data_IF_559837988368
#
_entry.id   IF_559837988368
#
_cell.length_a   1.000
_cell.length_b   1.000
_cell.length_c   1.000
_cell.angle_alpha   90.00
_cell.angle_beta   90.00
_cell.angle_gamma   90.00
#
_symmetry.space_group_name_H-M   'P 1'
#
loop_
_entity.id
_entity.type
_entity.pdbx_description
1 polymer ?
#
# COMPACT_ATOMS: atom_id res chain seq x y z
N UNK A 1 -7.90 21.45 -16.02
CA UNK A 1 -8.08 23.61 -15.63
C UNK A 1 -6.69 23.24 -14.73
N UNK A 2 -5.90 23.85 -14.73
CA UNK A 2 -4.53 23.83 -13.62
C UNK A 2 -5.05 25.42 -12.79
N UNK A 3 -5.00 25.11 -11.03
CA UNK A 3 -4.94 25.97 -10.41
C UNK A 3 -3.39 26.79 -10.63
N UNK A 4 -3.47 27.75 -10.00
CA UNK A 4 -2.53 28.87 -10.09
C UNK A 4 -1.67 28.54 -8.19
N UNK A 5 -0.20 28.95 -8.21
CA UNK A 5 0.72 28.45 -7.05
C UNK A 5 -0.37 29.22 -6.25
N UNK A 6 -0.08 30.44 -6.32
CA UNK A 6 -1.04 31.33 -5.38
C UNK A 6 -2.60 31.24 -4.98
N UNK A 7 -3.33 30.68 -5.92
CA UNK A 7 -4.63 30.43 -5.53
C UNK A 7 -4.73 28.85 -4.67
N UNK A 8 -3.93 27.96 -4.97
CA UNK A 8 -3.56 27.03 -4.70
C UNK A 8 -3.15 27.10 -2.80
N UNK A 9 -2.11 28.22 -2.88
CA UNK A 9 -1.45 28.69 -1.60
C UNK A 9 -3.00 29.23 -0.66
N UNK A 10 -3.32 30.04 -1.55
CA UNK A 10 -4.78 30.69 -0.19
C UNK A 10 -5.72 29.76 0.32
N UNK A 11 -6.14 28.65 -1.04
CA UNK A 11 -6.83 27.65 -0.75
C UNK A 11 -6.29 26.58 0.66
N UNK A 12 -5.09 26.19 0.85
CA UNK A 12 -4.69 25.82 1.77
C UNK A 12 -4.81 26.54 3.03
N UNK A 13 -4.17 27.68 2.69
CA UNK A 13 -4.02 28.26 4.26
C UNK A 13 -5.51 28.73 4.81
N UNK A 14 -6.14 29.38 3.89
CA UNK A 14 -7.53 30.36 4.27
C UNK A 14 -8.41 28.71 4.84
N UNK A 15 -8.83 27.87 3.49
CA UNK A 15 -9.38 26.69 3.89
C UNK A 15 -9.24 25.27 4.66
N UNK A 16 -7.85 25.06 4.52
CA UNK A 16 -7.79 23.55 4.98
C UNK A 16 -7.25 24.18 6.16
N UNK A 17 -5.61 24.57 6.64
CA UNK A 17 -5.48 25.07 7.76
C UNK A 17 -6.67 25.67 8.58
N UNK A 18 -7.55 26.06 8.56
CA UNK A 18 -8.46 26.54 9.38
C UNK A 18 -9.63 25.80 9.73
N UNK A 19 -9.49 24.09 9.12
CA UNK A 19 -10.44 23.48 9.38
C UNK A 19 -9.88 21.87 10.02
N UNK A 20 -8.39 22.26 10.40
CA UNK A 20 -7.46 20.97 10.50
C UNK A 20 -7.77 20.30 11.57
N UNK A 21 -8.32 21.09 12.71
CA UNK A 21 -8.90 19.59 13.48
C UNK A 21 -10.29 19.45 13.62
N UNK A 22 -11.01 19.37 12.40
CA UNK A 22 -12.49 18.67 11.86
C UNK A 22 -12.50 17.96 10.32
N UNK A 23 -10.84 17.77 9.77
CA UNK A 23 -11.19 17.41 8.68
C UNK A 23 -10.10 15.77 9.37
N UNK A 24 -11.05 15.06 9.03
CA UNK A 24 -11.10 13.39 9.46
C UNK A 24 -10.27 12.59 8.14
N UNK A 25 -10.91 12.67 6.90
CA UNK A 25 -10.49 12.38 5.55
C UNK A 25 -9.95 13.52 4.98
N UNK A 26 -9.13 12.84 3.62
CA UNK A 26 -8.40 13.74 2.49
C UNK A 26 -8.43 12.81 1.45
N UNK A 27 -8.64 13.01 0.32
CA UNK A 27 -8.34 12.60 -1.50
C UNK A 27 -7.81 13.57 -1.95
N UNK A 28 -6.55 13.04 -2.38
CA UNK A 28 -5.89 13.79 -3.51
C UNK A 28 -6.01 12.80 -4.83
N UNK A 29 -6.17 14.10 -5.88
CA UNK A 29 -6.64 13.20 -7.04
C UNK A 29 -5.21 14.03 -8.20
N UNK A 30 -3.96 13.33 -8.92
CA UNK A 30 -3.48 14.12 -9.64
C UNK A 30 -3.16 15.25 -8.60
N UNK A 31 -1.90 15.24 -7.40
CA UNK A 31 -1.52 16.39 -7.24
C UNK A 31 -0.43 17.21 -8.13
N UNK A 32 -1.24 18.04 -9.12
CA UNK A 32 -0.60 18.34 -10.34
C UNK A 32 0.85 18.98 -10.48
N UNK A 33 1.47 19.36 -9.29
CA UNK A 33 2.92 20.07 -9.50
C UNK A 33 3.76 19.24 -8.35
N UNK A 34 5.06 19.06 -8.19
CA UNK A 34 6.05 18.62 -7.71
C UNK A 34 5.66 19.34 -6.14
N UNK A 35 6.29 21.19 -6.71
CA UNK A 35 5.80 21.95 -5.82
C UNK A 35 4.55 21.88 -5.10
N UNK A 36 3.35 21.75 -5.36
CA UNK A 36 2.37 21.76 -4.96
C UNK A 36 2.14 20.36 -3.89
N UNK A 37 2.72 19.45 -4.23
CA UNK A 37 2.92 18.30 -3.28
C UNK A 37 3.87 18.58 -1.55
N UNK A 38 4.91 19.10 -2.41
CA UNK A 38 5.95 20.09 -0.80
C UNK A 38 5.24 20.92 -0.11
N UNK A 39 4.40 21.60 -0.55
CA UNK A 39 3.36 22.52 0.45
C UNK A 39 2.43 21.76 1.07
N UNK A 40 2.29 21.06 0.44
CA UNK A 40 0.56 19.83 0.80
C UNK A 40 0.89 18.92 2.38
N UNK A 41 1.94 18.17 1.97
CA UNK A 41 2.29 17.07 2.95
C UNK A 41 2.71 18.02 4.16
N UNK A 42 3.22 18.69 4.23
CA UNK A 42 3.36 19.50 5.80
C UNK A 42 2.15 19.65 6.46
N UNK A 43 0.94 19.86 6.19
CA UNK A 43 -0.42 20.92 6.29
C UNK A 43 -0.52 19.57 6.40
N UNK A 44 -0.73 18.38 6.19
CA UNK A 44 -1.35 16.83 5.75
C UNK A 44 -0.87 16.68 7.85
N UNK A 45 0.58 16.54 7.49
CA UNK A 45 0.90 15.77 8.70
C UNK A 45 -0.01 16.89 9.93
N UNK A 46 -0.30 17.85 10.26
CA UNK A 46 -0.83 19.07 10.99
C UNK A 46 -2.11 18.31 11.44
N UNK A 47 -2.77 17.34 10.66
CA UNK A 47 -3.64 17.39 10.47
C UNK A 47 -3.89 16.05 11.77
N UNK A 48 -4.13 16.56 13.08
CA UNK A 48 -4.50 15.51 14.21
C UNK A 48 -5.74 14.62 14.25
N UNK A 49 -6.76 14.94 13.53
CA UNK A 49 -8.03 14.10 13.21
C UNK A 49 -8.00 13.19 12.30
N UNK A 50 -6.89 13.46 11.43
CA UNK A 50 -7.01 13.35 9.88
C UNK A 50 -6.43 11.56 10.25
N UNK A 51 -7.70 10.16 9.77
CA UNK A 51 -7.69 9.22 9.45
C UNK A 51 -7.74 8.13 8.66
N UNK A 52 -7.96 8.97 7.43
CA UNK A 52 -8.00 8.57 6.44
C UNK A 52 -7.55 9.12 4.73
N UNK A 53 -6.81 8.78 4.76
CA UNK A 53 -5.98 9.23 2.86
C UNK A 53 -5.74 8.35 2.04
N UNK A 54 -6.85 9.43 1.10
CA UNK A 54 -6.30 8.86 -0.25
C UNK A 54 -5.64 9.63 -1.76
N UNK A 55 -4.88 8.92 -1.53
CA UNK A 55 -3.70 9.53 -2.69
C UNK A 55 -3.32 9.04 -3.96
N UNK A 56 -3.95 9.12 -5.51
CA UNK A 56 -4.32 8.90 -6.49
C UNK A 56 -3.01 10.30 -7.75
N UNK A 57 -2.45 9.10 -7.82
CA UNK A 57 -1.52 9.69 -9.47
C UNK A 57 -0.59 10.30 -8.40
N UNK A 58 0.11 9.98 -7.53
CA UNK A 58 1.26 10.91 -6.62
C UNK A 58 2.62 9.89 -7.49
N UNK A 59 3.24 11.13 -7.86
CA UNK A 59 4.93 10.60 -7.92
C UNK A 59 5.33 9.86 -6.48
N UNK A 60 6.30 9.45 -7.26
CA UNK A 60 6.83 8.18 -5.80
C UNK A 60 7.50 8.83 -5.05
N UNK A 61 8.74 9.92 -5.20
CA UNK A 61 9.51 10.53 -4.12
C UNK A 61 8.46 11.32 -2.89
N UNK A 62 7.20 11.63 -3.05
CA UNK A 62 6.57 12.33 -2.28
C UNK A 62 5.93 11.58 -1.09
N UNK A 63 5.96 10.32 -1.49
CA UNK A 63 4.86 9.01 -0.46
C UNK A 63 5.70 9.07 0.84
N UNK A 64 7.03 9.75 1.11
CA UNK A 64 8.11 9.61 2.03
C UNK A 64 7.80 10.96 2.78
N UNK A 65 7.05 11.39 2.66
CA UNK A 65 6.53 12.84 3.40
C UNK A 65 4.79 12.69 4.61
N UNK A 66 4.34 11.00 4.01
CA UNK A 66 3.43 10.84 4.48
C UNK A 66 3.34 10.19 5.87
N UNK A 67 3.52 10.60 6.68
CA UNK A 67 3.07 10.08 8.02
C UNK A 67 2.39 10.33 9.34
N UNK A 68 1.07 10.04 9.61
CA UNK A 68 0.05 10.49 10.31
C UNK A 68 -0.72 8.82 11.30
N UNK A 69 -1.01 9.41 12.04
CA UNK A 69 -2.00 7.89 12.95
C UNK A 69 -3.22 7.97 12.09
N UNK A 70 -2.75 7.27 11.15
CA UNK A 70 -3.75 6.90 10.06
C UNK A 70 -4.52 5.54 10.28
N UNK A 71 -5.97 5.56 10.09
CA UNK A 71 -6.68 4.42 10.01
C UNK A 71 -6.50 3.39 8.75
N UNK A 72 -6.89 4.24 7.89
CA UNK A 72 -7.34 4.05 6.54
C UNK A 72 -6.49 4.50 5.34
N UNK A 73 -5.23 3.79 4.59
CA UNK A 73 -4.61 4.40 3.76
C UNK A 73 -5.19 4.04 2.29
N UNK A 74 -4.70 4.67 1.16
CA UNK A 74 -4.68 4.02 0.02
C UNK A 74 -4.20 5.21 -0.82
N UNK A 75 -3.14 4.55 -1.60
CA UNK A 75 -1.91 5.01 -2.15
C UNK A 75 -2.07 4.42 -4.01
N UNK A 76 -1.91 4.99 -4.83
CA UNK A 76 -2.25 5.01 -6.08
C UNK A 76 -0.89 5.86 -6.85
N UNK A 77 -0.15 4.98 -7.11
CA UNK A 77 1.20 6.01 -7.65
C UNK A 77 1.22 5.74 -8.85
N UNK A 78 1.82 6.23 -10.07
CA UNK A 78 1.66 6.72 -11.32
C UNK A 78 3.01 6.10 -12.25
N UNK A 79 4.42 6.18 -10.95
CA UNK A 79 5.90 6.02 -11.49
C UNK A 79 5.72 4.69 -10.44
N UNK A 80 7.00 4.17 -11.34
CA UNK A 80 7.99 3.25 -10.40
C UNK A 80 8.73 3.60 -9.31
N UNK A 81 8.67 3.14 -8.43
CA UNK A 81 8.95 3.71 -6.69
C UNK A 81 10.57 2.69 -7.36
N UNK A 82 11.70 3.91 -6.72
CA UNK A 82 13.26 3.50 -6.21
C UNK A 82 12.93 2.30 -4.80
N UNK A 83 12.52 2.93 -3.98
CA UNK A 83 12.85 2.78 -2.60
C UNK A 83 11.33 1.97 -2.17
N UNK A 84 10.97 0.89 -3.19
CA UNK A 84 9.38 0.41 -2.28
C UNK A 84 10.06 -0.08 -0.91
N UNK A 85 11.13 -0.48 -0.70
CA UNK A 85 10.45 -1.05 0.81
C UNK A 85 10.59 -0.72 1.71
N UNK A 86 11.57 0.54 1.72
CA UNK A 86 11.12 1.68 3.03
C UNK A 86 9.84 2.35 2.63
N UNK A 87 9.16 2.14 1.28
CA UNK A 87 7.92 3.04 1.61
C UNK A 87 7.12 1.91 2.30
N UNK A 88 6.93 0.77 1.64
CA UNK A 88 6.28 -0.29 2.86
C UNK A 88 6.51 -0.68 4.18
N UNK A 89 8.10 -0.47 4.73
CA UNK A 89 8.61 -0.30 6.32
C UNK A 89 7.74 0.75 6.94
N UNK A 90 7.86 2.04 5.91
CA UNK A 90 7.34 2.96 6.96
C UNK A 90 5.65 3.15 7.01
N UNK A 91 4.95 2.66 5.69
CA UNK A 91 3.53 1.99 5.98
C UNK A 91 3.07 1.29 7.04
N UNK A 92 4.03 0.54 7.14
CA UNK A 92 3.08 -1.02 7.65
C UNK A 92 4.04 -0.65 9.67
N UNK A 93 4.32 0.44 9.46
CA UNK A 93 4.88 0.67 10.99
C UNK A 93 3.60 1.92 11.34
N UNK A 94 2.81 2.14 10.75
CA UNK A 94 1.51 3.31 11.20
C UNK A 94 0.64 1.98 12.46
N UNK A 95 1.06 2.75 13.82
CA UNK A 95 0.32 2.01 14.76
C UNK A 95 -1.22 1.86 14.58
N UNK A 96 -1.89 2.44 13.78
CA UNK A 96 -3.27 2.76 13.90
C UNK A 96 -4.02 2.10 12.76
N UNK A 97 -2.96 2.05 11.64
CA UNK A 97 -3.42 1.21 10.22
C UNK A 97 -4.37 -0.01 9.81
N UNK A 98 -5.59 0.08 10.38
CA UNK A 98 -6.06 -0.90 9.67
C UNK A 98 -6.45 -1.47 8.68
N UNK A 99 -6.76 -0.30 7.52
CA UNK A 99 -6.89 -0.28 5.87
C UNK A 99 -5.94 -0.14 5.07
N UNK A 100 -5.12 -0.48 4.46
CA UNK A 100 -4.41 -0.18 3.27
C UNK A 100 -3.96 -0.49 2.06
N UNK A 101 -4.50 -0.19 1.19
CA UNK A 101 -4.49 -0.23 -0.19
C UNK A 101 -3.38 0.22 -1.13
N UNK A 102 -2.66 -0.16 -1.67
CA UNK A 102 -1.27 -0.06 -2.66
C UNK A 102 -1.36 -0.94 -4.19
N UNK A 103 -1.53 0.71 -5.18
CA UNK A 103 -1.46 -0.10 -6.11
C UNK A 103 0.35 0.80 -6.48
N UNK A 104 1.35 0.32 -6.51
CA UNK A 104 2.60 0.74 -6.19
C UNK A 104 3.41 0.14 -7.32
N UNK A 105 3.99 0.61 -8.24
CA UNK A 105 4.92 0.20 -9.61
C UNK A 105 6.17 0.03 -8.84
N UNK A 106 7.06 -1.16 -9.64
CA UNK A 106 8.46 -1.03 -9.19
C UNK A 106 8.96 -1.40 -10.70
N UNK A 107 10.61 -0.68 -10.66
CA UNK A 107 11.36 -1.65 -11.42
C UNK A 107 11.36 -3.35 -10.97
N UNK A 108 11.22 -3.84 -12.15
CA UNK A 108 11.89 -4.87 -11.52
C UNK A 108 13.34 -5.57 -11.34
N UNK A 109 13.08 -6.50 -10.36
CA UNK A 109 14.32 -7.23 -9.76
C UNK A 109 15.18 -6.37 -8.20
N UNK A 110 14.16 -5.43 -7.80
CA UNK A 110 13.92 -5.17 -6.03
C UNK A 110 14.37 -6.30 -5.63
N UNK A 111 15.18 -6.18 -4.39
CA UNK A 111 14.96 -7.43 -3.45
C UNK A 111 13.83 -7.41 -2.58
N UNK A 112 13.23 -8.72 -2.20
CA UNK A 112 12.34 -8.34 -1.09
C UNK A 112 12.74 -7.73 0.41
N UNK A 113 11.43 -7.40 0.94
CA UNK A 113 11.55 -6.99 2.39
C UNK A 113 12.37 -8.03 3.40
N UNK A 114 13.61 -7.82 4.80
CA UNK A 114 13.66 -8.66 5.05
C UNK A 114 12.21 -9.27 5.68
N UNK A 115 12.27 -10.79 5.66
CA UNK A 115 11.19 -11.03 7.24
C UNK A 115 11.46 -10.48 8.49
N UNK A 116 10.09 -9.83 8.83
CA UNK A 116 9.95 -9.63 10.30
C UNK A 116 10.10 -10.61 11.29
N UNK A 117 10.44 -10.16 12.24
CA UNK A 117 10.99 -10.28 13.34
C UNK A 117 10.21 -9.91 14.57
N UNK A 118 9.89 -8.85 15.05
CA UNK A 118 9.15 -8.36 16.13
C UNK A 118 8.54 -7.23 15.58
N UNK A 119 8.23 -7.32 14.21
CA UNK A 119 7.89 -5.62 14.18
C UNK A 119 6.77 -6.12 13.07
N UNK A 120 5.30 -5.94 13.59
CA UNK A 120 4.04 -6.04 13.30
C UNK A 120 3.30 -4.62 13.02
N UNK A 121 2.46 -5.10 12.13
CA UNK A 121 1.59 -3.75 11.97
C UNK A 121 0.07 -4.23 11.98
N UNK A 122 -0.46 -3.07 12.15
CA UNK A 122 -1.97 -3.30 13.14
C UNK A 122 -3.09 -3.42 11.66
N UNK A 123 -2.61 -3.64 10.53
CA UNK A 123 -3.34 -3.57 9.29
C UNK A 123 -3.74 -5.19 9.60
N UNK A 124 -5.28 -5.16 9.58
CA UNK A 124 -6.70 -5.79 9.34
C UNK A 124 -6.99 -6.40 8.34
N UNK A 125 -7.02 -4.89 7.00
CA UNK A 125 -7.22 -5.43 5.51
C UNK A 125 -5.79 -4.56 4.67
N UNK A 126 -5.55 -5.69 3.46
CA UNK A 126 -4.48 -5.53 2.72
C UNK A 126 -5.07 -5.51 1.43
N UNK A 127 -4.62 -4.26 0.43
CA UNK A 127 -5.09 -4.70 -1.18
C UNK A 127 -3.96 -4.28 -1.84
N UNK A 128 -3.05 -5.39 -2.24
CA UNK A 128 -1.90 -5.15 -3.13
C UNK A 128 -2.22 -5.61 -4.91
N UNK A 129 -2.36 -4.12 -5.36
CA UNK A 129 -3.03 -4.32 -6.60
C UNK A 129 -1.34 -3.73 -7.55
N UNK A 130 -0.23 -3.68 -7.35
CA UNK A 130 0.98 -3.80 -7.79
C UNK A 130 0.93 -5.74 -8.46
N UNK A 131 2.09 -5.93 -9.30
CA UNK A 131 2.56 -7.13 -9.52
C UNK A 131 3.87 -7.99 -8.68
N UNK A 132 3.37 -8.29 -6.96
CA UNK A 132 4.60 -8.97 -6.48
C UNK A 132 4.94 -10.12 -6.98
N UNK A 133 6.34 -10.32 -6.47
CA UNK A 133 6.71 -12.18 -7.08
C UNK A 133 6.23 -12.18 -5.68
N UNK A 134 6.25 -13.94 -5.71
CA UNK A 134 5.69 -14.40 -4.06
C UNK A 134 6.59 -14.40 -3.30
N UNK A 135 7.91 -14.30 -3.17
CA UNK A 135 9.05 -13.70 -2.07
C UNK A 135 9.03 -12.71 -1.53
N UNK A 136 8.46 -11.43 -2.80
CA UNK A 136 7.97 -10.53 -1.78
C UNK A 136 6.32 -10.05 -1.18
N UNK A 137 5.51 -10.96 -1.66
CA UNK A 137 4.41 -11.33 -1.28
C UNK A 137 5.01 -12.21 0.22
N UNK A 138 5.54 -12.79 0.42
CA UNK A 138 5.62 -13.49 1.81
C UNK A 138 6.40 -12.49 2.77
N UNK A 139 7.43 -11.90 2.12
CA UNK A 139 8.36 -10.69 3.02
C UNK A 139 6.97 -9.72 3.84
N UNK A 140 6.14 -9.53 2.65
CA UNK A 140 5.16 -8.62 3.14
C UNK A 140 4.12 -8.74 4.34
N UNK A 141 3.63 -10.27 4.08
CA UNK A 141 2.65 -10.90 5.11
C UNK A 141 3.03 -11.36 6.01
N UNK A 142 4.64 -11.51 6.29
CA UNK A 142 5.21 -11.73 7.39
C UNK A 142 5.16 -10.41 8.13
N UNK A 143 5.09 -9.11 8.27
CA UNK A 143 4.35 -8.19 8.90
C UNK A 143 3.22 -8.10 9.04
N UNK A 144 2.04 -8.45 9.06
CA UNK A 144 0.78 -8.07 8.82
C UNK A 144 0.09 -9.62 9.52
N UNK A 145 0.27 -9.67 10.73
CA UNK A 145 0.02 -10.71 11.19
C UNK A 145 -1.30 -10.98 11.81
N UNK A 146 -2.12 -9.71 12.09
CA UNK A 146 -3.67 -9.25 12.22
C UNK A 146 -4.49 -9.43 11.21
N UNK A 147 -4.12 -9.38 9.72
CA UNK A 147 -4.67 -9.78 8.87
C UNK A 147 -5.87 -10.45 8.33
N UNK A 148 -7.00 -10.30 8.26
CA UNK A 148 -8.28 -10.44 8.14
C UNK A 148 -8.61 -10.87 6.84
N UNK A 149 -8.63 -9.99 5.99
CA UNK A 149 -8.73 -9.56 4.57
C UNK A 149 -7.33 -9.09 3.87
N UNK A 150 -6.84 -10.13 2.51
CA UNK A 150 -5.90 -10.00 2.02
C UNK A 150 -6.73 -9.72 0.29
N UNK A 151 -6.32 -9.13 -0.48
CA UNK A 151 -6.72 -8.77 -1.73
C UNK A 151 -5.54 -8.66 -2.95
N UNK A 152 -5.27 -9.27 -3.84
CA UNK A 152 -4.37 -9.54 -4.75
C UNK A 152 -4.40 -8.92 -6.36
N UNK A 153 -4.27 -7.95 -6.57
CA UNK A 153 -4.95 -7.54 -8.00
C UNK A 153 -4.11 -8.41 -9.20
N UNK A 154 -2.85 -8.63 -8.88
CA UNK A 154 -2.02 -9.00 -9.63
C UNK A 154 -0.85 -10.62 -9.24
N UNK A 155 -0.65 -11.96 -9.38
CA UNK A 155 0.47 -11.98 -8.94
C UNK A 155 1.55 -12.15 -10.18
N UNK A 156 2.71 -11.61 -9.52
CA UNK A 156 3.53 -11.90 -10.76
C UNK A 156 4.28 -13.84 -10.78
N UNK A 157 3.93 -14.61 -11.48
CA UNK A 157 4.86 -15.67 -11.93
C UNK A 157 5.91 -15.79 -12.24
N UNK A 158 6.86 -15.66 -12.03
CA UNK A 158 8.10 -15.53 -12.69
C UNK A 158 8.14 -16.80 -13.34
N UNK A 159 8.65 -16.92 -14.83
CA UNK A 159 9.03 -18.02 -15.19
C UNK A 159 10.23 -18.72 -15.24
N UNK A 160 11.31 -18.10 -14.22
CA UNK A 160 12.71 -18.85 -14.11
C UNK A 160 12.85 -19.70 -13.39
N UNK A 161 13.28 -20.84 -13.68
CA UNK A 161 13.59 -22.12 -12.95
C UNK A 161 12.94 -22.58 -12.27
N UNK A 162 12.64 -23.47 -12.31
CA UNK A 162 11.89 -24.87 -11.88
C UNK A 162 12.28 -25.20 -10.19
N UNK A 163 13.40 -24.70 -9.88
CA UNK A 163 14.21 -25.19 -8.76
C UNK A 163 14.05 -24.86 -7.50
N UNK A 164 13.02 -23.77 -7.19
CA UNK A 164 12.62 -23.49 -5.34
C UNK A 164 11.12 -23.00 -5.42
N UNK A 165 10.49 -24.22 -5.44
CA UNK A 165 8.90 -24.07 -4.82
C UNK A 165 8.86 -22.90 -3.99
N UNK A 166 8.22 -21.65 -4.10
CA UNK A 166 7.74 -20.93 -2.67
C UNK A 166 6.38 -20.94 -2.58
N UNK A 167 5.99 -21.40 -1.51
CA UNK A 167 4.61 -21.22 -1.24
C UNK A 167 4.17 -19.87 -0.49
N UNK A 168 3.32 -19.85 -0.42
CA UNK A 168 2.32 -18.71 -0.08
C UNK A 168 2.22 -18.80 1.51
N UNK A 169 2.70 -18.21 2.20
CA UNK A 169 2.86 -18.07 3.64
C UNK A 169 1.58 -17.47 4.45
N UNK A 170 0.67 -17.87 4.27
CA UNK A 170 -1.11 -16.68 5.05
C UNK A 170 -0.71 -17.57 6.71
N UNK A 171 -0.95 -16.42 7.41
CA UNK A 171 -1.70 -16.62 8.90
C UNK A 171 -2.52 -16.93 8.90
N UNK A 172 -2.97 -18.15 9.57
CA UNK A 172 -4.23 -18.78 9.74
C UNK A 172 -5.48 -17.53 10.62
N UNK A 173 -5.23 -16.84 10.71
CA UNK A 173 -6.02 -15.39 10.99
C UNK A 173 -6.63 -15.19 9.57
N UNK A 174 -6.32 -15.10 8.55
CA UNK A 174 -6.90 -14.67 7.40
C UNK A 174 -8.53 -15.02 7.22
N UNK A 175 -9.21 -14.33 7.14
CA UNK A 175 -10.88 -14.87 7.01
C UNK A 175 -11.36 -14.82 5.02
N UNK A 176 -10.81 -13.73 4.60
CA UNK A 176 -10.84 -13.48 2.94
C UNK A 176 -9.68 -13.26 2.29
N UNK A 177 -9.66 -14.22 1.29
CA UNK A 177 -8.53 -14.25 0.41
C UNK A 177 -9.24 -13.94 -0.59
N UNK A 178 -8.69 -12.81 -1.74
CA UNK A 178 -9.28 -12.52 -3.12
C UNK A 178 -7.82 -12.29 -3.68
N UNK A 179 -7.53 -13.39 -5.02
CA UNK A 179 -6.71 -13.57 -5.94
C UNK A 179 -7.33 -12.89 -7.03
N UNK A 180 -6.87 -11.96 -8.17
CA UNK A 180 -7.21 -11.85 -9.31
C UNK A 180 -6.07 -12.51 -10.16
N UNK A 181 -6.10 -13.43 -10.51
CA UNK A 181 -5.32 -14.27 -11.18
C UNK A 181 -5.63 -13.93 -13.00
N UNK A 182 -3.98 -13.68 -13.54
CA UNK A 182 -3.96 -13.90 -15.10
C UNK A 182 -3.84 -15.56 -15.72
N UNK A 183 -4.44 -15.43 -17.08
CA UNK A 183 -4.47 -16.69 -17.85
C UNK A 183 -3.17 -17.32 -17.81
N UNK A 184 -1.94 -16.54 -16.75
CA UNK A 184 -0.75 -17.63 -16.74
C UNK A 184 -0.36 -17.93 -14.95
N UNK A 185 -1.45 -17.73 -14.32
CA UNK A 185 -1.65 -17.85 -13.29
C UNK A 185 -1.75 -19.45 -12.57
N UNK A 186 -2.66 -19.91 -13.53
CA UNK A 186 -3.20 -21.33 -13.23
C UNK A 186 -1.78 -22.48 -12.58
N UNK A 187 -0.63 -22.00 -13.69
CA UNK A 187 0.20 -22.96 -13.14
C UNK A 187 0.69 -22.93 -11.42
N UNK A 188 0.32 -21.72 -11.09
CA UNK A 188 0.91 -21.22 -9.34
C UNK A 188 0.15 -21.47 -8.47
N UNK A 189 -1.13 -22.81 -8.90
CA UNK A 189 -2.14 -23.49 -8.19
C UNK A 189 -1.53 -24.25 -6.96
N UNK A 190 -0.28 -25.04 -7.25
CA UNK A 190 0.42 -25.50 -6.61
C UNK A 190 0.85 -24.98 -5.11
N UNK A 191 1.28 -23.69 -5.33
CA UNK A 191 2.01 -22.57 -4.00
C UNK A 191 1.02 -22.65 -3.04
N UNK A 192 -0.28 -22.60 -3.04
CA UNK A 192 -1.41 -22.53 -1.78
C UNK A 192 -1.34 -24.09 -1.39
N UNK A 193 -1.57 -23.89 -0.01
CA UNK A 193 -1.63 -25.37 0.26
C UNK A 193 -2.78 -25.53 0.66
N UNK A 194 -3.50 -26.82 0.46
CA UNK A 194 -4.61 -27.50 0.72
C UNK A 194 -5.73 -27.02 0.94
N UNK A 195 -5.65 -26.40 2.15
CA UNK A 195 -6.43 -25.93 3.50
C UNK A 195 -6.31 -24.55 3.04
N UNK A 196 -5.96 -23.64 2.33
CA UNK A 196 -5.99 -22.43 1.83
C UNK A 196 -7.25 -21.94 0.74
N UNK A 197 -7.03 -23.29 -0.41
CA UNK A 197 -8.19 -23.88 -1.20
C UNK A 197 -9.40 -23.66 -0.97
N UNK A 198 -10.01 -24.54 0.28
CA UNK A 198 -11.31 -24.25 0.30
C UNK A 198 -11.96 -22.95 1.15
N UNK A 199 -10.88 -22.38 1.62
CA UNK A 199 -11.41 -20.55 1.94
C UNK A 199 -11.52 -20.08 1.32
N UNK A 200 -10.78 -20.32 -0.34
CA UNK A 200 -10.85 -18.88 -1.60
C UNK A 200 -12.25 -19.52 -2.34
N UNK A 201 -12.79 -20.60 -2.47
CA UNK A 201 -13.89 -21.35 -2.99
C UNK A 201 -15.37 -20.72 -2.19
N UNK A 202 -15.27 -20.37 -0.79
CA UNK A 202 -16.50 -20.28 -0.39
C UNK A 202 -16.31 -18.64 0.23
#
# INVERSE_FOLDING_TARGET
>A
SSISKSLFHHYLTHIIISLTYRINSICLSDPFAADMSLLLFPIIANLTQLTTLIINNIESNYIEHIFNHLASLIIISIDNIKNQNDIYYKIFRLPTLKYCQLLIETLRYLKPLSIAKNEFSSIEHLVINNKPSINQLNSLLSYVLQLRRLSIGYLDGYRYNRTHKSSIVLNYQVQVLRIKMSIVGFYYLDYLNADQWERLIS
#
